data_IF_023346654917
#
_entry.id   IF_023346654917
#
_cell.length_a   1.000
_cell.length_b   1.000
_cell.length_c   1.000
_cell.angle_alpha   90.00
_cell.angle_beta   90.00
_cell.angle_gamma   90.00
#
_symmetry.space_group_name_H-M   'P 1'
#
loop_
_entity.id
_entity.type
_entity.pdbx_description
1 polymer ?
#
# COMPACT_ATOMS: atom_id res chain seq x y z
N UNK A 1 9.79 -5.55 -20.51
CA UNK A 1 9.43 -7.02 -20.00
C UNK A 1 8.32 -6.40 -19.14
N UNK A 2 7.31 -7.51 -19.59
CA UNK A 2 6.65 -7.38 -18.25
C UNK A 2 6.90 -8.33 -17.08
N UNK A 3 7.05 -7.51 -16.11
CA UNK A 3 7.30 -8.75 -14.71
C UNK A 3 6.23 -9.21 -14.68
N UNK A 4 6.36 -10.18 -14.37
CA UNK A 4 4.62 -10.77 -14.06
C UNK A 4 5.29 -11.17 -12.35
N UNK A 5 4.10 -9.77 -12.00
CA UNK A 5 4.40 -9.54 -10.37
C UNK A 5 3.99 -10.33 -9.81
N UNK A 6 4.40 -11.33 -8.75
CA UNK A 6 4.10 -12.42 -7.79
C UNK A 6 2.34 -12.18 -7.16
N UNK A 7 2.02 -11.27 -7.74
CA UNK A 7 0.95 -10.56 -6.63
C UNK A 7 -0.12 -10.90 -7.28
N UNK A 8 -0.89 -11.64 -6.55
CA UNK A 8 -2.61 -11.64 -6.96
C UNK A 8 -3.57 -10.66 -7.28
N UNK A 9 -4.60 -10.81 -7.83
CA UNK A 9 -5.57 -9.58 -7.64
C UNK A 9 -5.94 -9.42 -6.62
N UNK A 10 -6.28 -10.81 -5.91
CA UNK A 10 -6.87 -10.89 -4.23
C UNK A 10 -5.60 -10.23 -3.12
N UNK A 11 -4.98 -10.01 -3.49
CA UNK A 11 -3.55 -9.78 -2.54
C UNK A 11 -3.64 -8.19 -2.79
N UNK A 12 -3.55 -7.57 -4.51
CA UNK A 12 -3.41 -6.21 -4.71
C UNK A 12 -5.28 -5.75 -3.64
N UNK A 13 -6.49 -6.72 -4.22
CA UNK A 13 -7.05 -6.27 -3.45
C UNK A 13 -7.30 -5.77 -1.86
N UNK A 14 -6.74 -7.01 -1.43
CA UNK A 14 -6.31 -6.91 0.21
C UNK A 14 -5.67 -5.13 0.39
N UNK A 15 -4.59 -4.85 -0.06
CA UNK A 15 -3.70 -4.18 0.61
C UNK A 15 -4.82 -2.49 -0.07
N UNK A 16 -5.97 -2.32 -1.01
CA UNK A 16 -6.41 -1.59 -1.49
C UNK A 16 -7.96 -1.23 0.16
N UNK A 17 -8.37 -2.21 0.36
CA UNK A 17 -9.30 -2.23 1.37
C UNK A 17 -8.43 -2.07 2.35
N UNK A 18 -7.20 -2.51 3.03
CA UNK A 18 -6.50 -2.51 3.69
C UNK A 18 -5.81 -1.58 3.94
N UNK A 19 -5.33 -0.46 2.84
CA UNK A 19 -4.42 0.63 2.79
C UNK A 19 -3.82 1.47 3.87
N UNK A 20 -4.96 1.80 4.58
CA UNK A 20 -4.49 2.43 6.42
C UNK A 20 -3.92 1.08 7.73
N UNK A 21 -3.99 0.10 6.76
CA UNK A 21 -3.11 -0.69 8.02
C UNK A 21 -1.68 -1.11 7.71
N UNK A 22 -1.38 -1.08 9.12
CA UNK A 22 0.40 -0.83 9.11
C UNK A 22 0.90 -1.77 8.79
N UNK A 23 2.33 -1.93 8.02
CA UNK A 23 3.17 -2.78 7.58
C UNK A 23 3.02 -4.14 8.36
N UNK A 24 3.38 -3.81 9.45
CA UNK A 24 3.23 -5.24 10.47
C UNK A 24 2.12 -5.93 10.44
N UNK A 25 1.17 -5.02 10.12
CA UNK A 25 0.19 -6.19 10.52
C UNK A 25 -0.15 -7.19 9.05
N UNK A 26 0.11 -5.93 7.68
CA UNK A 26 -0.22 -6.46 6.16
C UNK A 26 0.93 -7.93 6.11
N UNK A 27 2.07 -7.88 6.57
CA UNK A 27 3.44 -9.07 6.54
C UNK A 27 2.78 -10.28 7.02
N UNK A 28 1.98 -10.25 8.05
CA UNK A 28 1.21 -11.27 8.92
C UNK A 28 0.36 -11.77 7.71
N UNK A 29 -0.48 -11.28 7.09
CA UNK A 29 -1.43 -12.12 6.14
C UNK A 29 -0.98 -12.07 4.46
N UNK A 30 0.15 -11.47 4.23
CA UNK A 30 0.65 -11.46 3.19
C UNK A 30 2.25 -12.38 3.12
N UNK A 31 2.66 -13.17 1.95
CA UNK A 31 3.73 -14.05 2.33
C UNK A 31 4.74 -13.42 1.37
N UNK A 32 4.58 -11.96 1.68
CA UNK A 32 5.88 -10.81 1.47
C UNK A 32 6.70 -9.82 2.34
N UNK A 33 7.48 -9.29 2.21
CA UNK A 33 8.64 -8.41 2.79
C UNK A 33 7.99 -7.41 2.81
N UNK A 34 8.36 -6.76 4.14
CA UNK A 34 7.91 -5.54 4.12
C UNK A 34 8.35 -4.57 2.53
N UNK A 35 9.47 -4.65 2.38
CA UNK A 35 9.92 -3.83 1.11
C UNK A 35 9.17 -4.20 0.09
N UNK A 36 8.81 -5.64 -0.08
CA UNK A 36 7.61 -5.61 -0.67
C UNK A 36 6.64 -5.22 -1.36
N UNK A 37 6.08 -5.09 -0.17
CA UNK A 37 4.87 -4.88 0.34
C UNK A 37 4.69 -2.68 0.20
N UNK A 38 5.68 -2.09 0.47
CA UNK A 38 5.93 -0.77 0.23
C UNK A 38 6.25 -0.71 -0.95
N UNK A 39 6.55 -1.16 -1.53
CA UNK A 39 6.91 -1.29 -3.13
C UNK A 39 5.56 -1.61 -4.12
N UNK A 40 4.44 -2.01 -3.28
CA UNK A 40 3.20 -2.69 -4.23
C UNK A 40 2.43 -1.33 -4.13
N UNK A 41 2.64 -0.72 -2.64
CA UNK A 41 1.79 -0.17 -2.27
C UNK A 41 2.07 1.55 -2.88
N UNK A 42 3.42 1.98 -3.18
CA UNK A 42 3.38 2.87 -4.14
C UNK A 42 3.17 2.74 -5.36
N UNK A 43 3.01 1.35 -6.41
CA UNK A 43 2.80 1.11 -7.58
C UNK A 43 1.47 1.19 -7.77
N UNK A 44 0.51 0.89 -6.37
CA UNK A 44 -1.23 0.74 -6.26
C UNK A 44 -1.45 2.25 -5.98
N UNK A 45 -0.38 3.29 -5.87
CA UNK A 45 -0.46 4.20 -5.52
C UNK A 45 -0.57 4.52 -3.87
N UNK A 46 -0.88 3.92 -3.09
CA UNK A 46 -1.39 3.98 -1.94
C UNK A 46 -1.05 5.14 -0.61
N UNK A 47 0.55 5.38 -1.34
CA UNK A 47 1.38 5.65 -0.36
C UNK A 47 1.19 7.60 -0.60
N UNK A 48 0.70 7.79 -2.02
CA UNK A 48 0.71 9.10 -2.14
C UNK A 48 -0.27 9.63 -1.67
N UNK A 49 -1.48 9.02 -1.40
CA UNK A 49 -2.84 9.52 -0.87
C UNK A 49 -2.42 10.04 0.23
N UNK A 50 -1.86 9.26 1.19
CA UNK A 50 -1.39 9.68 2.66
C UNK A 50 -0.85 10.85 3.18
N UNK A 51 0.06 11.18 1.79
CA UNK A 51 1.40 12.26 2.07
C UNK A 51 0.29 13.54 1.62
N UNK A 52 -0.55 13.64 0.69
CA UNK A 52 -1.34 14.55 -0.04
C UNK A 52 -3.17 14.84 1.48
N UNK A 53 -3.30 13.87 1.85
CA UNK A 53 -4.30 13.96 3.24
C UNK A 53 -3.71 14.83 4.08
N UNK A 54 -2.34 14.71 4.70
CA UNK A 54 -1.98 15.24 5.30
C UNK A 54 -1.40 16.67 5.68
N UNK A 55 -1.40 17.03 4.13
CA UNK A 55 -0.93 18.42 3.50
C UNK A 55 -2.59 19.35 3.80
N UNK A 56 -3.63 18.58 3.51
CA UNK A 56 -5.18 18.98 3.70
C UNK A 56 -5.55 19.46 5.04
N UNK A 57 -5.09 18.26 6.18
CA UNK A 57 -5.51 18.75 7.42
C UNK A 57 -5.00 19.55 8.06
N UNK A 58 -3.37 19.82 7.50
CA UNK A 58 -2.42 20.76 8.14
C UNK A 58 -2.63 22.38 8.01
N UNK A 59 -3.78 22.58 7.20
CA UNK A 59 -4.07 23.96 7.02
C UNK A 59 -5.45 23.99 7.31
N UNK A 60 -6.09 24.65 8.13
CA UNK A 60 -7.21 25.30 8.87
C UNK A 60 -6.97 26.84 8.52
N UNK A 61 -7.54 27.04 7.04
CA UNK A 61 -7.92 28.45 7.02
C UNK A 61 -8.99 29.14 8.36
#
# INVERSE_FOLDING_TARGET
EHITSNWTTEQDSFLIENSFMVIEQLINHLPFTEDEIIKRKDVLGLTRRHRQMRKFLSNPS
#
